data_IF_966643151578
#
_entry.id   IF_966643151578
#
_cell.length_a   1.000
_cell.length_b   1.000
_cell.length_c   1.000
_cell.angle_alpha   90.00
_cell.angle_beta   90.00
_cell.angle_gamma   90.00
#
_symmetry.space_group_name_H-M   'P 1'
#
loop_
_entity.id
_entity.type
_entity.pdbx_description
1 polymer ?
#
# COMPACT_ATOMS: atom_id res chain seq x y z
N UNK A 1 -14.11 -0.83 64.41
CA UNK A 1 -15.00 -1.36 63.22
C UNK A 1 -14.64 -2.62 63.08
N UNK A 2 -15.95 -3.62 63.23
CA UNK A 2 -16.29 -4.83 62.77
C UNK A 2 -16.47 -4.46 61.32
N UNK A 3 -15.45 -4.80 60.74
CA UNK A 3 -15.69 -5.11 59.35
C UNK A 3 -16.14 -6.65 58.99
N UNK A 4 -18.22 -6.43 58.31
CA UNK A 4 -18.49 -7.42 58.33
C UNK A 4 -17.89 -8.37 57.01
N UNK A 5 -18.06 -9.58 57.34
CA UNK A 5 -17.80 -10.19 56.39
C UNK A 5 -18.36 -10.14 54.66
N UNK A 6 -19.36 -9.78 54.75
CA UNK A 6 -20.26 -8.55 53.48
C UNK A 6 -19.06 -7.75 52.66
N UNK A 7 -18.70 -7.04 53.75
CA UNK A 7 -18.13 -5.54 53.40
C UNK A 7 -16.65 -6.34 52.55
N UNK A 8 -16.18 -7.21 53.72
CA UNK A 8 -15.04 -7.41 52.70
C UNK A 8 -15.10 -7.99 51.09
N UNK A 9 -16.68 -9.16 51.28
CA UNK A 9 -16.58 -9.19 49.74
C UNK A 9 -16.93 -8.41 48.82
N UNK A 10 -17.58 -7.38 49.37
CA UNK A 10 -17.73 -6.21 48.59
C UNK A 10 -16.49 -5.39 48.31
N UNK A 11 -15.58 -5.42 48.86
CA UNK A 11 -14.42 -4.32 48.59
C UNK A 11 -13.41 -5.51 47.72
N UNK A 12 -12.90 -6.53 47.63
CA UNK A 12 -12.71 -7.69 47.20
C UNK A 12 -13.43 -7.63 45.62
N UNK A 13 -14.69 -7.46 45.45
CA UNK A 13 -15.89 -6.92 44.13
C UNK A 13 -15.20 -6.36 43.09
N UNK A 14 -15.03 -4.86 43.83
CA UNK A 14 -15.04 -3.69 43.77
C UNK A 14 -13.61 -3.66 42.73
N UNK A 15 -12.26 -3.94 43.84
CA UNK A 15 -10.63 -3.72 43.83
C UNK A 15 -10.92 -5.12 42.21
N UNK A 16 -11.42 -5.77 41.50
CA UNK A 16 -10.75 -7.10 40.91
C UNK A 16 -12.04 -5.93 39.28
N UNK A 17 -13.28 -5.11 39.82
CA UNK A 17 -13.46 -4.31 38.74
C UNK A 17 -12.92 -3.40 38.31
N UNK A 18 -12.48 -2.90 39.31
CA UNK A 18 -11.42 -1.44 38.78
C UNK A 18 -9.66 -2.31 38.38
N UNK A 19 -9.50 -2.99 38.61
CA UNK A 19 -8.12 -3.62 37.90
C UNK A 19 -8.58 -4.10 37.10
N UNK A 20 -9.58 -4.70 36.25
CA UNK A 20 -9.68 -5.23 35.14
C UNK A 20 -10.21 -4.22 34.05
N UNK A 21 -10.84 -3.38 34.95
CA UNK A 21 -11.42 -2.16 33.84
C UNK A 21 -9.92 -1.39 33.75
N UNK A 22 -8.87 -1.17 35.06
CA UNK A 22 -7.68 -0.42 34.27
C UNK A 22 -7.17 -1.60 33.54
N UNK A 23 -6.40 -2.70 33.79
CA UNK A 23 -5.95 -3.56 32.44
C UNK A 23 -6.95 -3.59 31.29
N UNK A 24 -7.92 -3.40 30.91
CA UNK A 24 -8.66 -3.29 29.88
C UNK A 24 -8.35 -2.05 29.07
N UNK A 25 -8.62 -1.20 29.93
CA UNK A 25 -7.52 0.34 28.88
C UNK A 25 -6.16 0.63 28.90
N UNK A 26 -5.57 0.18 29.75
CA UNK A 26 -4.27 -0.49 29.48
C UNK A 26 -3.41 -1.03 28.18
N UNK A 27 -4.45 -1.89 28.15
CA UNK A 27 -3.88 -2.55 26.77
C UNK A 27 -4.90 -2.32 25.33
N UNK A 28 -6.00 -1.31 25.71
CA UNK A 28 -6.37 -0.70 24.63
C UNK A 28 -5.46 0.33 24.49
N UNK A 29 -4.90 1.13 25.13
CA UNK A 29 -3.82 2.15 25.31
C UNK A 29 -2.37 1.67 24.01
N UNK A 30 -2.22 0.18 24.18
CA UNK A 30 -1.02 -0.30 23.62
C UNK A 30 -1.18 -0.77 22.25
N UNK A 31 -2.61 -1.29 21.36
CA UNK A 31 -2.38 -1.23 19.92
C UNK A 31 -1.53 0.30 19.43
N UNK A 32 -0.24 -0.56 18.74
CA UNK A 32 0.10 0.83 18.00
C UNK A 32 -0.96 1.48 16.52
N UNK A 33 -0.65 2.68 16.71
CA UNK A 33 -1.59 2.97 15.53
C UNK A 33 -0.90 2.85 14.15
N UNK A 34 -1.53 2.18 13.23
CA UNK A 34 -0.66 1.58 11.95
C UNK A 34 -1.39 2.57 11.03
N UNK A 35 -0.10 4.18 10.80
CA UNK A 35 -0.62 4.59 9.90
C UNK A 35 -0.12 4.83 8.59
N UNK A 36 0.60 3.91 8.23
CA UNK A 36 2.17 3.73 7.20
C UNK A 36 2.02 2.64 6.52
N UNK A 37 2.29 2.17 5.20
CA UNK A 37 3.26 0.92 4.61
C UNK A 37 3.63 0.36 5.53
N UNK A 38 5.12 1.18 5.96
CA UNK A 38 5.74 0.74 6.62
C UNK A 38 5.16 -0.39 8.28
N UNK A 39 4.41 0.52 8.69
CA UNK A 39 4.03 0.31 10.22
C UNK A 39 3.45 -1.07 9.23
N UNK A 40 2.74 -1.29 8.75
CA UNK A 40 1.78 -2.52 8.49
C UNK A 40 2.34 -3.75 7.98
N UNK A 41 3.44 -2.80 6.83
CA UNK A 41 4.57 -4.80 6.85
C UNK A 41 5.14 -4.92 7.66
N UNK A 42 5.43 -4.41 8.83
CA UNK A 42 5.89 -5.05 10.14
C UNK A 42 4.79 -6.18 10.84
N UNK A 43 3.81 -5.93 11.02
CA UNK A 43 3.21 -7.07 11.46
C UNK A 43 2.05 -7.62 10.62
N UNK A 44 2.09 -7.48 9.11
CA UNK A 44 1.34 -7.92 8.28
C UNK A 44 1.73 -8.37 6.77
N UNK A 45 1.23 -9.33 6.44
CA UNK A 45 1.78 -9.86 4.95
C UNK A 45 1.84 -9.13 4.05
N UNK A 46 2.36 -8.64 3.19
CA UNK A 46 2.43 -7.66 2.17
C UNK A 46 2.11 -8.51 0.73
N UNK A 47 0.91 -7.93 -0.04
CA UNK A 47 0.70 -8.54 -1.41
C UNK A 47 1.91 -7.84 -2.12
N UNK A 48 2.43 -8.55 -2.99
CA UNK A 48 4.07 -8.24 -4.04
C UNK A 48 3.41 -7.90 -5.27
N UNK A 49 2.22 -7.58 -5.86
CA UNK A 49 1.83 -7.00 -6.98
C UNK A 49 2.14 -5.58 -6.80
N UNK A 50 3.18 -4.94 -8.06
CA UNK A 50 3.46 -3.49 -7.65
C UNK A 50 1.30 -2.58 -8.66
N UNK A 51 1.49 -1.69 -7.56
CA UNK A 51 2.15 -1.30 -6.66
C UNK A 51 1.95 -1.69 -4.99
N UNK A 52 2.94 -2.11 -4.42
CA UNK A 52 2.69 -3.20 -3.33
C UNK A 52 1.57 -2.81 -2.16
N UNK A 53 1.09 -4.04 -1.82
CA UNK A 53 -0.36 -3.46 -0.97
C UNK A 53 0.31 -4.52 0.57
N UNK A 54 -0.66 -3.55 1.58
CA UNK A 54 -0.70 -4.16 2.93
C UNK A 54 -1.98 -3.94 4.04
N UNK A 55 -3.26 -5.06 4.02
CA UNK A 55 -4.30 -4.93 4.15
C UNK A 55 -3.86 -5.62 6.26
N UNK A 56 -4.95 -5.01 6.92
CA UNK A 56 -5.03 -5.14 8.22
C UNK A 56 -5.97 -5.75 8.82
N UNK A 57 -6.23 -6.94 9.68
CA UNK A 57 -7.73 -7.13 10.21
C UNK A 57 -9.09 -6.43 10.40
N UNK A 58 -8.50 -5.20 10.41
CA UNK A 58 -9.72 -4.00 10.59
C UNK A 58 -10.22 -3.90 9.29
N UNK A 59 -9.36 -4.06 7.92
CA UNK A 59 -9.90 -3.86 6.71
C UNK A 59 -9.44 -2.42 6.04
N UNK A 60 -8.58 -1.64 6.80
CA UNK A 60 -7.41 -0.89 6.54
C UNK A 60 -6.86 -1.54 5.50
N UNK A 61 -6.54 -0.78 4.21
CA UNK A 61 -5.49 -0.90 2.93
C UNK A 61 -4.71 0.15 2.69
N UNK A 62 -2.79 -0.53 2.35
CA UNK A 62 -1.83 0.52 2.71
C UNK A 62 -1.18 0.11 1.57
N UNK A 63 -1.11 1.85 1.02
CA UNK A 63 0.01 1.23 -0.70
C UNK A 63 1.32 1.62 -0.15
N UNK A 64 2.39 1.17 -0.62
CA UNK A 64 3.23 1.35 -1.01
C UNK A 64 3.54 2.83 -1.72
N UNK A 65 3.22 3.98 -1.77
CA UNK A 65 3.34 5.37 -2.04
C UNK A 65 4.69 5.10 -2.92
N UNK A 66 4.96 4.73 -4.25
CA UNK A 66 5.81 4.72 -4.63
C UNK A 66 6.30 6.63 -4.75
N UNK A 67 7.52 6.49 -3.75
CA UNK A 67 7.95 7.93 -3.59
C UNK A 67 7.97 8.71 -4.99
N UNK A 68 7.22 10.16 -4.94
CA UNK A 68 7.25 10.63 -5.99
C UNK A 68 8.96 11.02 -6.09
N UNK A 69 9.21 10.12 -7.21
CA UNK A 69 10.09 10.71 -8.00
C UNK A 69 9.62 11.63 -8.29
N UNK A 70 10.25 13.03 -8.37
CA UNK A 70 10.42 14.47 -8.14
C UNK A 70 9.31 14.23 -9.15
N UNK A 71 7.73 14.71 -8.84
CA UNK A 71 6.67 14.45 -10.47
C UNK A 71 7.51 14.95 -11.55
N UNK A 72 7.96 14.23 -12.73
CA UNK A 72 8.38 14.96 -13.93
C UNK A 72 7.34 16.05 -14.06
N UNK A 73 7.89 17.78 -13.70
CA UNK A 73 7.23 18.38 -13.96
C UNK A 73 6.27 18.34 -15.13
N UNK A 74 4.85 19.25 -15.54
CA UNK A 74 3.90 18.69 -16.52
C UNK A 74 5.36 19.01 -17.94
N UNK A 75 5.96 18.29 -17.76
CA UNK A 75 7.25 17.77 -19.10
C UNK A 75 5.79 17.63 -20.38
N UNK A 76 6.21 18.93 -21.53
CA UNK A 76 4.86 18.72 -22.19
C UNK A 76 4.92 16.86 -22.57
N UNK A 77 3.96 16.26 -23.03
CA UNK A 77 3.47 14.80 -22.96
C UNK A 77 4.14 15.14 -24.73
N UNK A 78 5.44 14.92 -24.71
CA UNK A 78 6.12 14.64 -26.06
C UNK A 78 5.21 13.15 -26.48
N UNK A 79 4.05 13.81 -27.51
CA UNK A 79 3.15 12.68 -28.13
C UNK A 79 3.94 11.87 -28.79
N UNK A 80 5.29 11.89 -28.81
CA UNK A 80 6.03 10.56 -29.26
C UNK A 80 4.94 8.82 -29.45
N UNK A 81 4.37 9.09 -30.32
CA UNK A 81 3.40 7.79 -30.62
C UNK A 81 4.74 6.60 -30.86
N UNK A 82 4.61 5.74 -30.04
CA UNK A 82 5.16 4.54 -30.02
C UNK A 82 5.08 2.93 -30.87
N UNK A 83 5.38 3.49 -32.05
CA UNK A 83 5.29 2.12 -32.96
C UNK A 83 5.78 0.82 -32.45
N UNK A 84 5.15 -0.27 -33.45
CA UNK A 84 5.97 -1.86 -33.12
C UNK A 84 7.03 -1.60 -33.82
N UNK A 85 8.12 -2.65 -33.08
CA UNK A 85 9.12 -2.93 -33.71
C UNK A 85 9.38 -4.36 -34.63
N UNK A 86 8.33 -4.11 -35.68
CA UNK A 86 8.28 -4.37 -37.11
C UNK A 86 9.12 -4.36 -37.93
N UNK A 87 9.44 -4.88 -38.89
CA UNK A 87 10.57 -4.89 -40.32
C UNK A 87 9.41 -5.54 -41.24
N UNK A 88 9.83 -4.25 -42.49
CA UNK A 88 8.81 -4.79 -43.87
C UNK A 88 10.08 -5.22 -44.46
N UNK A 89 10.16 -6.09 -45.36
CA UNK A 89 11.36 -6.52 -46.32
C UNK A 89 11.13 -5.76 -47.69
N UNK A 90 12.23 -4.88 -48.17
CA UNK A 90 12.07 -4.51 -49.77
C UNK A 90 12.42 -5.24 -50.86
N UNK A 91 11.94 -5.16 -51.65
CA UNK A 91 12.56 -5.82 -53.33
C UNK A 91 14.50 -5.61 -52.91
N UNK A 92 14.63 -4.88 -52.84
CA UNK A 92 16.53 -4.32 -52.75
C UNK A 92 17.34 -5.31 -51.57
N UNK A 93 16.17 -5.85 -50.72
CA UNK A 93 16.74 -6.83 -49.39
C UNK A 93 17.03 -5.93 -48.27
N UNK A 94 16.97 -5.00 -48.09
CA UNK A 94 16.17 -4.16 -47.15
C UNK A 94 15.34 -3.88 -46.34
N UNK A 95 15.19 -3.63 -45.26
CA UNK A 95 14.39 -3.72 -44.14
C UNK A 95 13.96 -2.28 -43.92
N UNK A 96 12.45 -1.96 -43.75
CA UNK A 96 12.33 -1.24 -43.27
C UNK A 96 11.02 -0.89 -41.87
N UNK A 97 11.43 0.18 -40.69
CA UNK A 97 10.35 0.01 -39.69
C UNK A 97 9.37 0.90 -39.97
N UNK A 98 8.03 0.41 -38.62
CA UNK A 98 6.76 1.63 -38.77
C UNK A 98 7.59 3.51 -38.46
N UNK A 99 6.68 4.35 -38.52
CA UNK A 99 7.03 5.54 -38.41
C UNK A 99 5.65 6.63 -38.15
N UNK A 100 6.14 7.10 -36.44
CA UNK A 100 4.58 7.96 -36.63
C UNK A 100 4.05 8.99 -37.65
N UNK A 101 3.16 9.65 -37.21
CA UNK A 101 1.77 9.10 -36.34
C UNK A 101 1.31 7.92 -36.45
N UNK A 102 0.92 7.31 -37.86
CA UNK A 102 0.30 6.96 -38.11
C UNK A 102 1.11 5.00 -37.94
N UNK A 103 2.17 4.98 -37.41
CA UNK A 103 2.66 3.70 -37.85
C UNK A 103 2.53 2.99 -39.18
N UNK A 104 2.76 3.56 -40.14
CA UNK A 104 2.47 3.03 -41.40
C UNK A 104 4.20 3.01 -41.61
N UNK A 105 4.85 1.86 -42.72
CA UNK A 105 6.45 1.56 -43.02
C UNK A 105 6.26 2.45 -43.77
N UNK A 106 8.07 2.76 -43.18
CA UNK A 106 8.40 4.01 -43.77
C UNK A 106 8.87 3.44 -45.69
N UNK A 107 8.92 4.21 -46.51
CA UNK A 107 8.89 3.55 -47.63
C UNK A 107 10.01 3.09 -47.91
N UNK A 108 10.01 2.06 -49.25
CA UNK A 108 11.65 1.27 -49.14
C UNK A 108 12.67 2.45 -49.86
N UNK A 109 13.87 2.35 -49.91
CA UNK A 109 14.87 2.75 -50.63
C UNK A 109 15.14 2.86 -52.20
#
# INVERSE_FOLDING_TARGET
MKLSPKLLLIISITSILLISTFLYLYFKNQTPPINSFEDCAKYYPVMESYPRRCNTPDGRSFTETLSPTPTPTPTPVDDTIACTLEALLCPDGSYVGRVPPNCEFAPCP
#
